data_IF_242633512255
#
_entry.id   IF_242633512255
#
_cell.length_a   1.000
_cell.length_b   1.000
_cell.length_c   1.000
_cell.angle_alpha   90.00
_cell.angle_beta   90.00
_cell.angle_gamma   90.00
#
_symmetry.space_group_name_H-M   'P 1'
#
loop_
_entity.id
_entity.type
_entity.pdbx_description
1 polymer ?
#
# COMPACT_ATOMS: atom_id res chain seq x y z
N UNK A 1 -0.14 20.88 -11.88
CA UNK A 1 -1.29 20.87 -11.23
C UNK A 1 -1.33 19.12 -11.28
N UNK A 2 -1.10 18.35 -9.89
CA UNK A 2 -1.65 16.68 -10.24
C UNK A 2 -2.92 16.66 -10.39
N UNK A 3 -3.61 15.71 -11.20
CA UNK A 3 -4.60 15.50 -11.04
C UNK A 3 -5.05 14.48 -10.12
N UNK A 4 -5.18 14.41 -8.68
CA UNK A 4 -5.34 13.33 -7.45
C UNK A 4 -6.54 13.12 -7.84
N UNK A 5 -6.67 12.03 -8.90
CA UNK A 5 -7.92 11.22 -9.25
C UNK A 5 -8.62 10.53 -7.57
N UNK A 6 -9.69 11.17 -7.37
CA UNK A 6 -10.03 10.65 -5.68
C UNK A 6 -10.42 9.67 -5.57
N UNK A 7 -10.81 9.08 -7.36
CA UNK A 7 -11.54 7.79 -7.76
C UNK A 7 -10.75 7.00 -8.26
N UNK A 8 -10.21 5.48 -7.73
CA UNK A 8 -9.94 4.60 -8.51
C UNK A 8 -10.66 3.99 -9.44
N UNK A 9 -10.38 4.44 -10.73
CA UNK A 9 -10.81 4.15 -12.14
C UNK A 9 -10.54 2.54 -12.42
N UNK A 10 -10.97 2.19 -13.59
CA UNK A 10 -11.41 0.63 -13.72
C UNK A 10 -9.47 0.93 -14.99
N UNK A 11 -9.49 1.55 -15.01
CA UNK A 11 -8.23 1.58 -15.83
C UNK A 11 -7.09 1.78 -15.10
N UNK A 12 -7.01 2.44 -14.07
CA UNK A 12 -5.89 1.94 -13.05
C UNK A 12 -5.96 0.86 -12.40
N UNK A 13 -6.87 0.07 -11.93
CA UNK A 13 -7.63 -1.61 -11.81
C UNK A 13 -6.58 -1.92 -12.72
N UNK A 14 -6.66 -2.14 -14.23
CA UNK A 14 -6.45 -2.57 -15.16
C UNK A 14 -4.64 -2.63 -15.39
N UNK A 15 -4.38 -1.31 -15.43
CA UNK A 15 -3.43 -1.11 -14.96
C UNK A 15 -1.90 -1.93 -14.10
N UNK A 16 -2.64 -1.65 -12.82
CA UNK A 16 -2.28 -2.58 -11.50
C UNK A 16 -2.15 -4.19 -11.49
N UNK A 17 -3.37 -4.54 -12.38
CA UNK A 17 -3.14 -6.09 -12.67
C UNK A 17 -2.26 -6.25 -14.06
N UNK A 18 -1.89 -5.54 -14.90
CA UNK A 18 -0.53 -5.85 -15.81
C UNK A 18 0.94 -6.30 -15.00
N UNK A 19 0.65 -4.53 -14.38
CA UNK A 19 1.92 -4.66 -13.33
C UNK A 19 2.21 -5.97 -12.38
N UNK A 20 1.43 -6.14 -11.63
CA UNK A 20 1.34 -7.22 -10.78
C UNK A 20 0.92 -8.21 -11.68
N UNK A 21 0.98 -8.77 -12.71
CA UNK A 21 0.62 -10.17 -13.37
C UNK A 21 0.12 -10.77 -13.09
N UNK A 22 -1.27 -10.19 -12.92
CA UNK A 22 -2.71 -10.91 -12.26
C UNK A 22 -2.54 -11.49 -10.36
N UNK A 23 -1.18 -11.07 -10.18
CA UNK A 23 -0.97 -11.60 -8.59
C UNK A 23 -2.61 -10.99 -7.63
N UNK A 24 -3.23 -9.93 -8.29
CA UNK A 24 -4.39 -9.34 -7.53
C UNK A 24 -5.24 -9.61 -8.15
N UNK A 25 -6.66 -10.34 -7.22
CA UNK A 25 -7.98 -9.93 -8.02
C UNK A 25 -8.40 -8.09 -7.92
N UNK A 26 -9.18 -7.12 -9.01
CA UNK A 26 -10.11 -6.25 -8.86
C UNK A 26 -10.21 -5.86 -7.76
N UNK A 27 -11.32 -7.16 -6.77
CA UNK A 27 -11.68 -6.51 -5.52
C UNK A 27 -10.47 -6.62 -4.65
N UNK A 28 -9.52 -6.96 -4.34
CA UNK A 28 -8.18 -7.15 -3.83
C UNK A 28 -7.84 -5.51 -4.06
N UNK A 29 -7.54 -5.07 -5.25
CA UNK A 29 -6.65 -4.07 -5.40
C UNK A 29 -7.94 -2.29 -4.99
N UNK A 30 -9.44 -2.67 -5.37
CA UNK A 30 -10.01 -2.16 -4.83
C UNK A 30 -9.54 -1.93 -2.89
N UNK A 31 -9.34 -3.14 -2.79
CA UNK A 31 -9.28 -2.96 -0.77
C UNK A 31 -7.99 -2.40 -0.59
N UNK A 32 -6.78 -2.45 -1.43
CA UNK A 32 -5.53 -2.24 -1.10
C UNK A 32 -5.62 -0.38 -1.50
N UNK A 33 -6.18 -0.11 -2.62
CA UNK A 33 -6.65 1.62 -2.51
C UNK A 33 -7.44 2.13 -1.20
N UNK A 34 -8.24 1.37 -0.89
CA UNK A 34 -8.99 1.96 0.12
C UNK A 34 -8.56 1.66 1.13
N UNK A 35 -7.45 0.99 1.59
CA UNK A 35 -6.70 1.54 2.85
C UNK A 35 -5.63 1.95 2.65
N UNK A 36 -4.91 2.59 1.25
CA UNK A 36 -3.63 3.39 1.14
C UNK A 36 -4.78 4.97 1.58
N UNK A 37 -5.88 5.15 1.25
CA UNK A 37 -6.51 6.19 1.87
C UNK A 37 -6.66 6.18 2.84
N UNK A 38 -7.20 5.24 3.57
CA UNK A 38 -7.46 5.37 4.69
C UNK A 38 -6.10 5.55 5.70
N UNK A 39 -4.93 4.95 5.17
CA UNK A 39 -3.55 5.97 5.40
C UNK A 39 -2.59 6.67 4.87
N UNK A 40 -3.35 7.44 4.06
CA UNK A 40 -2.80 8.88 3.56
C UNK A 40 -3.91 9.24 4.12
N UNK A 41 -3.51 9.86 5.25
CA UNK A 41 -4.36 10.63 6.64
C UNK A 41 -4.14 12.27 5.78
N UNK A 42 -3.14 12.79 5.33
CA UNK A 42 -3.10 14.07 4.78
C UNK A 42 -3.51 14.38 3.03
N UNK A 43 -4.18 13.32 2.69
CA UNK A 43 -4.45 13.11 1.38
C UNK A 43 -3.85 14.21 0.32
N UNK A 44 -2.27 13.25 0.79
CA UNK A 44 -1.33 14.21 0.06
C UNK A 44 -1.08 12.98 -1.02
N UNK A 45 -1.32 11.94 -1.48
CA UNK A 45 -1.04 11.31 -2.49
C UNK A 45 -0.15 9.96 -2.30
N UNK A 46 0.44 9.98 -1.44
CA UNK A 46 1.69 9.17 -0.91
C UNK A 46 1.50 8.72 0.46
N UNK A 47 1.68 8.09 1.21
CA UNK A 47 2.02 7.12 2.60
C UNK A 47 3.53 7.37 3.07
N UNK A 48 3.41 7.89 3.90
CA UNK A 48 5.22 8.51 4.80
C UNK A 48 5.59 7.50 5.37
N UNK A 49 6.33 7.02 6.19
CA UNK A 49 6.74 6.08 7.03
C UNK A 49 5.79 6.21 8.01
N UNK A 50 5.89 7.89 8.78
CA UNK A 50 4.81 8.16 10.09
C UNK A 50 3.31 7.43 9.36
N UNK A 51 2.90 7.18 8.45
CA UNK A 51 1.17 7.32 8.46
C UNK A 51 1.40 5.62 8.37
N UNK A 52 2.60 5.05 7.79
CA UNK A 52 2.44 3.71 7.63
C UNK A 52 2.63 3.07 9.24
N UNK A 53 3.26 3.79 9.78
CA UNK A 53 3.90 3.59 11.67
C UNK A 53 2.28 4.16 12.37
N UNK A 54 1.56 4.83 11.91
CA UNK A 54 0.34 4.81 12.66
C UNK A 54 -0.95 3.70 12.47
N UNK A 55 -0.37 2.73 12.02
CA UNK A 55 -1.03 1.38 11.92
C UNK A 55 -0.72 1.13 13.51
N UNK A 56 -1.71 0.35 14.47
CA UNK A 56 -1.46 0.00 15.40
C UNK A 56 -0.87 -0.87 15.88
N UNK A 57 -0.89 -2.27 15.04
CA UNK A 57 -0.21 -3.34 14.57
C UNK A 57 1.29 -3.28 14.22
N UNK A 58 1.67 -2.05 13.37
CA UNK A 58 2.69 -1.99 12.84
C UNK A 58 3.62 -0.92 14.13
N UNK A 59 2.76 -0.05 15.10
CA UNK A 59 3.21 0.90 15.93
C UNK A 59 4.10 0.02 16.65
N UNK A 60 2.96 -1.05 17.01
CA UNK A 60 3.27 -1.47 18.70
C UNK A 60 4.38 -2.53 18.99
N UNK A 61 4.30 -2.70 17.81
CA UNK A 61 5.75 -4.13 17.42
C UNK A 61 7.12 -3.87 16.86
N UNK A 62 8.32 -3.24 17.37
CA UNK A 62 9.37 -3.29 16.88
C UNK A 62 9.98 -3.95 15.25
N UNK A 63 9.18 -5.43 15.94
CA UNK A 63 9.85 -6.39 14.43
C UNK A 63 8.86 -5.97 13.36
N UNK A 64 8.07 -5.31 13.19
CA UNK A 64 6.88 -4.26 12.24
C UNK A 64 7.93 -3.54 11.56
N UNK A 65 8.29 -2.47 12.67
CA UNK A 65 9.37 -1.55 11.92
C UNK A 65 10.25 -2.17 11.28
N UNK A 66 11.06 -3.24 11.79
CA UNK A 66 12.36 -3.78 10.90
C UNK A 66 11.84 -4.53 9.61
N UNK A 67 10.55 -5.46 9.55
CA UNK A 67 9.97 -6.05 8.91
C UNK A 67 9.41 -5.15 7.35
N UNK A 68 9.40 -3.98 7.61
CA UNK A 68 8.81 -3.01 7.22
C UNK A 68 9.82 -2.47 6.22
N UNK A 69 10.93 -2.02 7.17
CA UNK A 69 12.20 -1.27 6.63
C UNK A 69 12.62 -2.56 5.68
N UNK A 70 12.74 -3.60 6.05
CA UNK A 70 13.52 -4.37 4.86
C UNK A 70 12.75 -4.87 3.60
N UNK A 71 10.94 -4.19 3.78
CA UNK A 71 10.45 -4.57 2.66
C UNK A 71 10.56 -3.43 1.45
N UNK A 72 10.66 -2.40 2.52
CA UNK A 72 11.06 -1.39 1.51
C UNK A 72 12.51 -1.52 0.73
N UNK A 73 13.20 -1.92 1.59
CA UNK A 73 14.97 -1.85 0.90
C UNK A 73 14.75 -3.17 -0.28
N UNK A 74 14.27 -4.27 0.03
CA UNK A 74 14.35 -5.33 -0.94
C UNK A 74 13.26 -4.45 -2.15
N UNK A 75 12.56 -4.06 -1.94
CA UNK A 75 11.96 -3.35 -2.88
C UNK A 75 12.44 -1.88 -3.53
N UNK A 76 13.69 -1.42 -2.99
CA UNK A 76 14.61 -0.51 -3.63
C UNK A 76 14.09 1.13 -2.85
N UNK A 77 13.49 1.24 -2.37
CA UNK A 77 13.01 2.55 -1.20
C UNK A 77 13.77 2.56 -0.25
N UNK A 78 13.78 3.67 0.71
CA UNK A 78 14.70 3.71 2.05
C UNK A 78 13.13 3.56 3.09
N UNK A 79 13.78 3.40 4.40
CA UNK A 79 12.70 4.03 5.29
C UNK A 79 12.01 5.01 5.02
N UNK A 80 12.61 6.55 4.82
CA UNK A 80 11.82 7.69 4.61
C UNK A 80 11.42 8.19 3.17
N UNK A 81 11.42 6.82 2.58
CA UNK A 81 10.64 7.34 1.22
C UNK A 81 9.60 7.42 1.22
N UNK A 82 8.45 8.28 0.69
CA UNK A 82 6.82 8.84 0.37
C UNK A 82 6.81 7.73 -0.67
N UNK A 83 5.67 6.76 -0.65
CA UNK A 83 5.35 5.25 -1.62
C UNK A 83 3.70 6.18 -1.84
N UNK A 84 3.71 6.42 -3.34
CA UNK A 84 2.50 6.54 -3.90
C UNK A 84 1.85 4.87 -4.13
N UNK A 85 0.51 5.10 -4.49
CA UNK A 85 0.11 4.24 -4.51
C UNK A 85 0.70 2.96 -5.53
N UNK A 86 0.99 3.42 -6.49
CA UNK A 86 1.76 2.58 -7.52
C UNK A 86 3.22 1.99 -6.67
N UNK A 87 3.55 2.67 -5.75
CA UNK A 87 4.53 1.81 -5.01
C UNK A 87 4.50 0.80 -3.86
N UNK A 88 2.98 1.06 -3.62
CA UNK A 88 2.63 0.52 -2.38
C UNK A 88 2.11 -0.74 -2.88
N UNK A 89 1.71 -1.48 -4.29
CA UNK A 89 1.48 -2.13 -5.00
C UNK A 89 2.21 -2.94 -4.96
N UNK A 90 3.22 -2.00 -5.53
CA UNK A 90 4.27 -3.20 -6.29
C UNK A 90 5.17 -3.79 -5.39
N UNK A 91 5.15 -3.06 -3.94
CA UNK A 91 5.80 -3.96 -2.85
C UNK A 91 4.77 -5.05 -2.26
N UNK A 92 3.82 -4.75 -2.42
CA UNK A 92 3.00 -5.57 -2.01
C UNK A 92 2.81 -6.83 -3.15
N UNK A 93 2.95 -6.72 -4.37
CA UNK A 93 3.36 -7.51 -5.55
C UNK A 93 4.63 -8.44 -5.60
N UNK A 94 5.39 -7.66 -4.96
CA UNK A 94 6.45 -8.79 -5.53
C UNK A 94 7.19 -9.30 -4.16
N UNK A 95 6.42 -8.56 -3.03
CA UNK A 95 6.81 -9.68 -1.25
C UNK A 95 5.74 -10.84 -1.55
N UNK A 96 4.84 -11.10 -2.37
CA UNK A 96 3.81 -12.50 -1.81
C UNK A 96 3.18 -12.25 -0.85
N UNK A 97 3.21 -10.92 -0.15
CA UNK A 97 2.65 -10.78 1.43
C UNK A 97 1.58 -10.55 0.67
N UNK A 98 0.48 -11.28 0.78
CA UNK A 98 -1.16 -10.89 0.84
C UNK A 98 -1.61 -10.89 2.50
N UNK A 99 -1.41 -9.39 2.35
CA UNK A 99 -2.17 -8.53 3.66
C UNK A 99 -3.40 -9.12 3.26
N UNK A 100 -3.55 -10.88 4.13
CA UNK A 100 -5.19 -11.22 4.54
C UNK A 100 -5.95 -10.09 5.29
N UNK A 101 -6.82 -9.59 4.66
CA UNK A 101 -7.70 -8.54 5.63
C UNK A 101 -8.54 -9.64 6.70
N UNK A 102 -8.26 -9.56 7.93
CA UNK A 102 -9.02 -9.76 8.82
C UNK A 102 -10.12 -9.18 8.69
N UNK A 103 -10.98 -8.61 8.05
CA UNK A 103 -12.56 -7.87 7.86
C UNK A 103 -12.52 -8.55 9.38
N UNK A 104 -13.09 -7.42 10.16
CA UNK A 104 -13.66 -7.73 12.12
C UNK A 104 -14.82 -8.07 11.46
N UNK A 105 -15.23 -9.22 11.70
CA UNK A 105 -16.59 -9.76 12.32
C UNK A 105 -16.93 -9.24 12.98
N UNK A 106 -18.11 -8.37 12.77
CA UNK A 106 -19.06 -7.65 14.21
C UNK A 106 -18.77 -5.95 14.05
#
# INVERSE_FOLDING_TARGET
MGNTSSMLTQYDIEEVQEHCKHAFSQQEIVSLYQRFCQLDRNNCGFISSDEFLSIPEFAVNPLSQEVLTKVLEEAGYKKDSFLVLSDFMKILGNTGLKMEVEVPVD
#
